data_IF_884400082192
#
_entry.id   IF_884400082192
#
_cell.length_a   1.000
_cell.length_b   1.000
_cell.length_c   1.000
_cell.angle_alpha   90.00
_cell.angle_beta   90.00
_cell.angle_gamma   90.00
#
_symmetry.space_group_name_H-M   'P 1'
#
loop_
_entity.id
_entity.type
_entity.pdbx_description
1 polymer ?
#
# COMPACT_ATOMS: atom_id res chain seq x y z
N UNK A 1 -13.80 18.08 -3.42
CA UNK A 1 -13.02 17.03 -3.88
C UNK A 1 -14.34 15.48 -4.78
N UNK A 2 -13.69 15.06 -5.35
CA UNK A 2 -14.44 14.57 -6.23
C UNK A 2 -14.07 12.92 -5.35
N UNK A 3 -15.10 12.12 -5.13
CA UNK A 3 -15.29 11.19 -3.91
C UNK A 3 -15.25 10.12 -4.97
N UNK A 4 -14.30 8.92 -4.93
CA UNK A 4 -13.71 7.70 -5.68
C UNK A 4 -14.61 6.74 -5.36
N UNK A 5 -15.65 6.58 -5.29
CA UNK A 5 -16.60 5.47 -4.65
C UNK A 5 -16.20 4.07 -5.35
N UNK A 6 -15.30 4.28 -3.81
CA UNK A 6 -14.84 2.99 -3.83
C UNK A 6 -15.58 1.90 -3.35
N UNK A 7 -15.68 0.81 -3.82
CA UNK A 7 -16.21 -0.46 -3.07
C UNK A 7 -15.23 -1.18 -2.69
N UNK A 8 -15.54 -1.45 -1.03
CA UNK A 8 -14.61 -2.23 -0.19
C UNK A 8 -15.47 -3.00 0.91
N UNK A 9 -15.34 -3.86 1.22
CA UNK A 9 -15.60 -4.62 2.40
C UNK A 9 -15.12 -4.30 3.75
N UNK A 10 -16.16 -4.55 4.94
CA UNK A 10 -15.67 -4.31 6.29
C UNK A 10 -14.25 -4.56 6.71
N UNK A 11 -13.83 -5.86 5.80
CA UNK A 11 -12.50 -6.45 6.32
C UNK A 11 -11.18 -5.78 5.53
N UNK A 12 -11.67 -5.06 4.91
CA UNK A 12 -10.70 -4.12 4.42
C UNK A 12 -10.89 -2.78 4.94
N UNK A 13 -12.11 -2.28 5.39
CA UNK A 13 -11.93 -0.98 5.88
C UNK A 13 -11.13 -1.43 7.18
N UNK A 14 -11.40 -2.50 7.94
CA UNK A 14 -10.72 -2.90 8.94
C UNK A 14 -8.97 -3.39 9.07
N UNK A 15 -8.65 -3.50 7.77
CA UNK A 15 -7.53 -3.60 7.56
C UNK A 15 -7.01 -2.02 6.86
N UNK A 16 -7.23 -1.70 6.38
CA UNK A 16 -6.99 0.05 6.21
C UNK A 16 -6.90 1.07 7.57
N UNK A 17 -7.51 0.92 7.99
CA UNK A 17 -7.74 1.10 9.50
C UNK A 17 -7.02 1.03 10.40
N UNK A 18 -6.17 -0.57 10.31
CA UNK A 18 -4.95 -0.98 11.16
C UNK A 18 -3.55 -1.21 10.36
N UNK A 19 -3.61 -0.88 9.43
CA UNK A 19 -2.20 -0.52 8.67
C UNK A 19 -1.65 0.85 8.39
N UNK A 20 -2.83 1.79 7.40
CA UNK A 20 -2.70 3.36 7.73
C UNK A 20 -3.19 4.43 8.84
N UNK A 21 -4.52 3.58 9.75
CA UNK A 21 -4.69 4.66 11.01
C UNK A 21 -5.62 5.04 10.08
N UNK A 22 -6.26 4.71 9.01
CA UNK A 22 -7.43 6.06 7.95
C UNK A 22 -8.33 5.17 7.56
N UNK A 23 -9.62 5.71 7.60
CA UNK A 23 -10.79 4.87 6.83
C UNK A 23 -10.78 5.02 5.70
N UNK A 24 -11.47 4.53 4.97
CA UNK A 24 -11.83 4.53 3.57
C UNK A 24 -12.58 5.64 2.72
N UNK A 25 -13.43 6.68 3.59
CA UNK A 25 -13.90 7.48 3.45
C UNK A 25 -13.00 9.12 3.91
N UNK A 26 -12.63 8.93 4.68
CA UNK A 26 -10.76 9.89 4.78
C UNK A 26 -10.01 9.61 3.61
N UNK A 27 -9.68 8.24 3.45
CA UNK A 27 -8.85 8.14 2.04
C UNK A 27 -9.26 9.00 0.76
N UNK A 28 -10.83 8.70 0.72
CA UNK A 28 -11.53 9.48 -0.57
C UNK A 28 -11.70 10.85 -0.60
N UNK A 29 -11.79 11.22 0.95
CA UNK A 29 -12.62 12.82 0.97
C UNK A 29 -11.22 13.62 1.52
N UNK A 30 -9.87 12.78 1.29
CA UNK A 30 -8.40 13.39 1.73
C UNK A 30 -7.51 13.14 1.30
N UNK A 31 -7.07 14.32 0.18
CA UNK A 31 -5.89 13.80 -0.89
C UNK A 31 -4.53 14.01 0.00
N UNK A 32 -4.02 14.72 0.95
CA UNK A 32 -2.74 14.24 1.68
C UNK A 32 -2.91 12.82 2.54
N UNK A 33 -4.04 12.51 3.47
CA UNK A 33 -4.20 11.37 3.52
C UNK A 33 -4.08 10.44 2.57
N UNK A 34 -4.64 10.76 1.56
CA UNK A 34 -4.43 9.53 0.15
C UNK A 34 -3.25 9.49 -0.13
N UNK A 35 -2.56 10.97 -0.11
CA UNK A 35 -1.05 10.88 -0.60
C UNK A 35 -0.01 10.28 0.09
N UNK A 36 -0.31 9.99 1.68
CA UNK A 36 0.39 9.57 2.26
C UNK A 36 0.20 7.83 2.38
N UNK A 37 -0.71 7.49 2.61
CA UNK A 37 -0.96 5.88 2.30
C UNK A 37 -0.32 5.62 0.89
N UNK A 38 -0.38 6.57 -0.16
CA UNK A 38 0.33 5.85 -1.19
C UNK A 38 1.86 6.07 -1.41
N UNK A 39 2.21 6.85 -0.56
CA UNK A 39 3.74 7.17 -0.66
C UNK A 39 4.18 5.73 0.20
N UNK A 40 3.28 5.47 1.37
CA UNK A 40 3.71 3.99 2.26
C UNK A 40 3.78 2.85 1.69
N UNK A 41 2.92 2.99 0.44
CA UNK A 41 2.87 1.78 -0.70
C UNK A 41 3.58 1.90 -1.65
N UNK A 42 4.20 2.70 -2.10
CA UNK A 42 5.15 2.48 -2.81
C UNK A 42 6.38 2.18 -2.41
N UNK A 43 6.99 2.79 -1.07
CA UNK A 43 8.55 2.71 -0.21
C UNK A 43 8.15 0.96 -0.04
N UNK A 44 7.14 0.42 0.41
CA UNK A 44 6.70 -1.03 0.67
C UNK A 44 6.91 -2.13 -0.22
N UNK A 45 6.54 -1.58 -1.65
CA UNK A 45 6.57 -2.09 -3.28
C UNK A 45 8.09 -2.19 -3.76
N UNK A 46 9.11 -0.62 -3.49
CA UNK A 46 10.61 -0.95 -3.83
C UNK A 46 11.10 -1.68 -2.45
N UNK A 47 10.99 -1.63 -1.80
CA UNK A 47 11.63 -2.81 -1.15
C UNK A 47 11.43 -3.99 -0.99
N UNK A 48 10.56 -4.55 -1.28
CA UNK A 48 9.90 -5.71 -1.71
C UNK A 48 10.37 -6.91 -2.92
N UNK A 49 10.48 -5.15 -4.38
CA UNK A 49 11.00 -5.68 -5.35
C UNK A 49 13.01 -5.52 -4.97
N UNK A 50 13.48 -5.03 -3.96
CA UNK A 50 15.03 -4.64 -3.64
C UNK A 50 15.16 -6.53 -3.38
N UNK A 51 14.05 -6.96 -2.18
CA UNK A 51 14.23 -8.16 -2.05
C UNK A 51 14.24 -9.12 -2.74
N UNK A 52 13.52 -9.15 -3.60
CA UNK A 52 13.18 -10.45 -4.69
C UNK A 52 14.83 -10.23 -6.13
N UNK A 53 14.91 -9.35 -6.21
CA UNK A 53 15.96 -8.85 -6.78
C UNK A 53 17.78 -9.58 -6.26
N UNK A 54 17.51 -9.38 -5.14
CA UNK A 54 18.92 -9.78 -3.90
C UNK A 54 18.36 -11.40 -3.63
N UNK A 55 17.31 -11.86 -3.79
CA UNK A 55 16.91 -13.94 -4.00
C UNK A 55 17.07 -13.90 -4.93
N UNK A 56 17.06 -13.35 -6.17
CA UNK A 56 16.97 -14.00 -7.35
C UNK A 56 18.57 -14.17 -7.85
N UNK A 57 19.67 -12.83 -7.24
CA UNK A 57 20.78 -13.13 -7.40
C UNK A 57 21.59 -14.14 -7.01
N UNK A 58 21.11 -14.39 -5.49
CA UNK A 58 21.65 -15.69 -4.95
C UNK A 58 20.96 -16.82 -5.34
N UNK A 59 20.24 -17.02 -6.16
CA UNK A 59 19.55 -17.90 -6.27
C UNK A 59 20.60 -18.58 -8.13
N UNK A 60 20.89 -17.74 -9.28
CA UNK A 60 21.82 -18.03 -9.66
C UNK A 60 23.37 -17.66 -9.74
N UNK A 61 23.27 -17.40 -8.09
CA UNK A 61 24.82 -17.77 -7.61
C UNK A 61 25.44 -19.46 -7.07
N UNK A 62 24.19 -19.73 -6.69
CA UNK A 62 23.80 -21.19 -5.94
C UNK A 62 24.09 -22.37 -7.20
N UNK A 63 23.73 -21.59 -8.07
CA UNK A 63 23.48 -22.84 -9.93
C UNK A 63 24.68 -22.61 -10.35
#
# INVERSE_FOLDING_TARGET
MEKLNLNYTPEMEKAMHQSHGVNFTEYEMNVEKRMKVEREREKSHEQSMKLIAELQQDIHRDM
#
